data_IF_723592251591
#
_entry.id   IF_723592251591
#
_cell.length_a   1.000
_cell.length_b   1.000
_cell.length_c   1.000
_cell.angle_alpha   90.00
_cell.angle_beta   90.00
_cell.angle_gamma   90.00
#
_symmetry.space_group_name_H-M   'P 1'
#
loop_
_entity.id
_entity.type
_entity.pdbx_description
1 polymer ?
#
# COMPACT_ATOMS: atom_id res chain seq x y z
N UNK A 1 -6.30 29.23 12.92
CA UNK A 1 -6.77 27.98 12.19
C UNK A 1 -6.03 27.41 11.11
N UNK A 2 -5.76 28.62 10.56
CA UNK A 2 -5.03 28.18 8.98
C UNK A 2 -3.28 27.76 9.61
N UNK A 3 -2.49 28.15 10.03
CA UNK A 3 -1.38 27.61 10.77
C UNK A 3 -1.68 26.43 10.86
N UNK A 4 -2.67 25.83 12.11
CA UNK A 4 -2.64 24.69 12.87
C UNK A 4 -2.97 24.00 11.50
N UNK A 5 -3.95 23.99 10.81
CA UNK A 5 -3.96 23.13 9.32
C UNK A 5 -2.75 22.84 8.84
N UNK A 6 -2.28 24.23 8.39
CA UNK A 6 -0.63 23.33 7.55
C UNK A 6 0.75 23.12 8.31
N UNK A 7 0.53 22.62 9.84
CA UNK A 7 1.04 21.94 10.95
C UNK A 7 1.05 20.90 11.29
N UNK A 8 -0.61 20.31 11.01
CA UNK A 8 -1.15 19.58 10.70
C UNK A 8 -0.81 18.56 9.24
N UNK A 9 -1.01 19.23 8.27
CA UNK A 9 -0.67 18.61 6.99
C UNK A 9 0.78 18.21 7.05
N UNK A 10 1.55 18.94 7.60
CA UNK A 10 3.41 19.06 7.84
C UNK A 10 3.45 17.69 8.22
N UNK A 11 2.82 17.88 9.59
CA UNK A 11 3.23 16.70 10.48
C UNK A 11 3.03 15.13 9.72
N UNK A 12 1.71 14.85 8.71
CA UNK A 12 0.97 14.07 8.44
C UNK A 12 1.83 13.83 7.30
N UNK A 13 2.50 14.66 6.77
CA UNK A 13 3.63 14.30 5.50
C UNK A 13 4.48 13.83 5.74
N UNK A 14 5.14 14.31 7.07
CA UNK A 14 6.63 13.76 7.38
C UNK A 14 6.26 12.17 8.03
N UNK A 15 5.22 12.00 8.77
CA UNK A 15 4.94 10.65 8.69
C UNK A 15 4.60 9.71 7.88
N UNK A 16 4.12 10.26 6.78
CA UNK A 16 3.74 9.48 5.38
C UNK A 16 5.15 9.54 4.71
N UNK A 17 6.09 10.25 4.87
CA UNK A 17 7.84 9.49 4.01
C UNK A 17 8.07 9.01 4.68
N UNK A 18 8.33 8.63 6.34
CA UNK A 18 8.86 7.60 7.43
C UNK A 18 8.07 6.40 6.60
N UNK A 19 6.54 6.07 6.39
CA UNK A 19 6.25 4.55 6.53
C UNK A 19 6.63 4.54 4.68
N UNK A 20 6.71 5.88 4.09
CA UNK A 20 6.99 5.67 2.53
C UNK A 20 8.50 5.31 2.54
N UNK A 21 9.29 5.44 3.00
CA UNK A 21 10.94 4.86 3.19
C UNK A 21 11.05 3.40 3.56
N UNK A 22 9.94 3.17 4.65
CA UNK A 22 9.86 1.56 5.23
C UNK A 22 9.47 1.14 3.85
N UNK A 23 8.17 1.29 2.95
CA UNK A 23 8.14 1.05 1.95
C UNK A 23 8.97 0.71 0.57
N UNK A 24 10.00 1.68 -0.02
CA UNK A 24 11.26 1.67 -0.20
C UNK A 24 11.71 1.02 0.04
N UNK A 25 12.64 0.50 1.30
CA UNK A 25 13.54 -0.59 1.99
C UNK A 25 12.71 -1.77 2.24
N UNK A 26 11.63 -2.35 2.23
CA UNK A 26 10.88 -3.17 1.82
C UNK A 26 11.10 -3.61 0.24
N UNK A 27 10.46 -2.55 -0.24
CA UNK A 27 10.72 -3.15 -2.31
C UNK A 27 12.08 -3.34 -2.40
N UNK A 28 13.23 -3.23 -1.64
CA UNK A 28 14.66 -3.57 -2.06
C UNK A 28 14.89 -4.91 -1.94
N UNK A 29 13.81 -5.68 -1.02
CA UNK A 29 14.34 -6.91 -0.99
C UNK A 29 13.50 -7.98 -1.36
N UNK A 30 14.40 -8.91 -2.19
CA UNK A 30 13.88 -9.80 -2.80
C UNK A 30 12.90 -10.68 -2.36
N UNK A 31 12.73 -11.29 -1.42
CA UNK A 31 11.81 -11.71 -0.82
C UNK A 31 10.69 -11.11 -0.42
N UNK A 32 10.46 -9.85 -0.63
CA UNK A 32 9.06 -8.97 -0.06
C UNK A 32 8.10 -9.01 -1.97
N UNK A 33 9.68 -8.57 -2.89
CA UNK A 33 9.36 -8.64 -4.45
C UNK A 33 8.57 -9.71 -4.89
N UNK A 34 9.10 -11.26 -4.75
CA UNK A 34 8.63 -12.31 -4.84
C UNK A 34 6.90 -12.36 -4.24
N UNK A 35 7.13 -11.88 -2.92
CA UNK A 35 5.46 -11.88 -2.53
C UNK A 35 4.16 -11.48 -3.32
N UNK A 36 4.98 -10.34 -3.37
CA UNK A 36 3.54 -9.43 -4.58
C UNK A 36 3.66 -9.71 -5.82
N UNK A 37 4.83 -10.63 -6.32
CA UNK A 37 4.90 -10.65 -7.66
C UNK A 37 3.98 -12.24 -7.57
N UNK A 38 4.37 -13.02 -6.70
CA UNK A 38 4.07 -14.51 -7.05
C UNK A 38 2.14 -14.82 -7.01
N UNK A 39 2.54 -16.04 -7.76
CA UNK A 39 0.98 -16.45 -7.83
C UNK A 39 0.14 -16.71 -6.56
N UNK A 40 -1.06 -16.38 -6.31
CA UNK A 40 -1.89 -17.00 -5.12
C UNK A 40 -1.38 -18.20 -4.93
N UNK A 41 -0.87 -18.01 -3.44
CA UNK A 41 -0.51 -19.41 -2.08
C UNK A 41 -1.18 -18.99 -0.93
N UNK A 42 -1.55 -20.01 0.01
CA UNK A 42 -1.56 -19.34 1.38
C UNK A 42 -0.10 -18.97 1.95
N UNK A 43 1.12 -18.97 1.32
CA UNK A 43 2.18 -18.48 2.42
C UNK A 43 2.35 -17.06 1.54
N UNK A 44 2.16 -16.74 0.74
CA UNK A 44 1.71 -15.66 -0.31
C UNK A 44 1.29 -14.61 0.72
N UNK A 45 -0.30 -14.89 0.95
CA UNK A 45 -1.25 -14.28 1.71
C UNK A 45 -0.77 -14.25 3.05
N UNK A 46 -0.37 -15.20 3.79
CA UNK A 46 0.03 -15.12 5.38
C UNK A 46 1.11 -13.92 5.20
N UNK A 47 2.32 -14.06 4.49
CA UNK A 47 3.44 -12.94 4.20
C UNK A 47 2.64 -11.76 4.00
N UNK A 48 1.61 -11.22 3.05
CA UNK A 48 1.13 -10.07 2.99
C UNK A 48 0.39 -9.62 4.07
N UNK A 49 0.06 -10.67 4.84
CA UNK A 49 -1.17 -10.19 6.24
C UNK A 49 -0.32 -9.42 7.13
N UNK A 50 0.78 -10.10 7.18
CA UNK A 50 2.04 -10.18 8.12
C UNK A 50 2.54 -8.87 7.95
N UNK A 51 2.88 -8.24 6.64
CA UNK A 51 3.99 -7.43 6.28
C UNK A 51 2.73 -6.36 6.63
N UNK A 52 1.82 -6.05 6.02
CA UNK A 52 0.58 -4.99 6.16
C UNK A 52 0.63 -4.55 7.32
N UNK A 53 0.02 -5.75 8.04
CA UNK A 53 -0.34 -6.03 9.50
C UNK A 53 0.70 -4.84 10.45
N UNK A 54 1.66 -5.29 10.15
CA UNK A 54 2.85 -4.03 10.75
C UNK A 54 3.01 -2.83 10.18
N UNK A 55 3.28 -2.67 8.78
CA UNK A 55 2.76 -1.22 8.54
C UNK A 55 1.63 -1.05 9.46
N UNK A 56 0.09 -1.28 9.12
CA UNK A 56 -1.10 -0.42 9.58
C UNK A 56 -0.97 -0.56 11.14
N UNK A 57 -0.21 -1.17 12.32
CA UNK A 57 -0.22 -0.99 13.44
C UNK A 57 0.94 0.09 13.39
N UNK A 58 1.83 0.32 13.05
CA UNK A 58 3.20 1.55 12.59
C UNK A 58 2.92 2.96 12.30
N UNK A 59 1.47 2.24 11.48
CA UNK A 59 1.04 3.75 11.27
C UNK A 59 -0.05 4.36 12.44
N UNK A 60 -0.62 3.42 13.15
CA UNK A 60 -1.76 4.06 13.66
C UNK A 60 -1.03 4.53 15.36
N UNK A 61 0.34 4.54 14.82
CA UNK A 61 1.35 5.38 16.16
C UNK A 61 1.96 6.11 15.04
N UNK A 62 2.00 6.86 14.41
CA UNK A 62 2.36 7.95 13.83
C UNK A 62 1.33 9.02 13.86
N UNK A 63 1.06 9.13 14.68
CA UNK A 63 -0.15 10.08 14.40
C UNK A 63 -0.01 11.58 14.77
N UNK A 64 -0.82 12.64 14.51
CA UNK A 64 -0.28 13.50 14.69
C UNK A 64 -1.72 14.44 15.38
N UNK A 65 -1.36 15.19 16.60
CA UNK A 65 -2.19 15.62 17.46
C UNK A 65 -2.76 17.36 16.06
N UNK A 66 -3.83 17.14 16.30
CA UNK A 66 -4.62 18.36 15.69
C UNK A 66 -5.96 18.77 16.14
N UNK A 67 -5.53 19.53 16.91
CA UNK A 67 -6.76 19.96 18.22
C UNK A 67 -7.06 19.11 19.04
N UNK A 68 -8.52 18.24 19.12
CA UNK A 68 -8.85 16.87 19.79
C UNK A 68 -8.81 15.98 18.70
N UNK A 69 -8.47 15.82 17.48
CA UNK A 69 -8.40 14.45 16.96
C UNK A 69 -7.01 14.30 16.17
N UNK A 70 -6.50 13.13 16.54
CA UNK A 70 -5.57 12.09 16.20
C UNK A 70 -5.75 11.36 14.77
N UNK A 71 -5.54 12.02 13.63
CA UNK A 71 -5.31 11.54 12.53
C UNK A 71 -4.39 10.13 12.50
N UNK A 72 -4.35 9.40 12.11
CA UNK A 72 -3.54 8.23 12.00
C UNK A 72 -3.50 7.79 10.45
N UNK A 73 -2.07 7.10 9.76
CA UNK A 73 -2.11 6.84 8.98
C UNK A 73 -2.22 5.09 8.84
N UNK A 74 -2.71 4.35 9.51
CA UNK A 74 -2.89 3.15 9.42
C UNK A 74 -3.91 2.80 8.34
N UNK A 75 -4.45 3.45 7.76
CA UNK A 75 -5.10 3.29 6.41
C UNK A 75 -4.70 2.96 5.22
N UNK A 76 -3.23 3.72 5.04
CA UNK A 76 -1.79 3.11 4.33
C UNK A 76 -2.01 1.84 4.13
N UNK A 77 -1.58 1.06 5.51
CA UNK A 77 -0.94 -0.29 5.02
C UNK A 77 -2.52 -1.13 4.89
N UNK A 78 -3.87 -0.61 5.45
CA UNK A 78 -5.21 -1.72 5.49
C UNK A 78 -5.44 -1.44 3.13
N UNK A 79 -5.17 -0.44 2.67
CA UNK A 79 -5.53 -0.27 1.64
C UNK A 79 -4.62 -0.98 0.30
N UNK A 80 -3.56 -0.57 0.53
CA UNK A 80 -2.18 -1.15 -0.05
C UNK A 80 -2.38 -2.64 0.45
N UNK A 81 -2.45 -3.37 1.16
CA UNK A 81 -2.51 -4.44 1.63
C UNK A 81 -3.95 -5.24 0.57
N UNK A 82 -5.21 -4.23 0.45
CA UNK A 82 -6.29 -4.41 -0.13
C UNK A 82 -5.71 -4.62 -1.38
N UNK A 83 -5.33 -3.67 -2.22
CA UNK A 83 -4.54 -3.43 -3.69
C UNK A 83 -4.09 -4.67 -3.98
N UNK A 84 -3.29 -4.99 -3.54
CA UNK A 84 -1.89 -6.03 -3.73
C UNK A 84 -2.23 -7.38 -3.58
N UNK A 85 -3.23 -7.61 -2.49
CA UNK A 85 -3.38 -9.15 -1.74
C UNK A 85 -4.78 -9.30 -1.94
N UNK A 86 -6.10 -8.59 -2.44
CA UNK A 86 -7.23 -8.57 -2.79
C UNK A 86 -8.07 -8.18 -0.90
N UNK A 87 -9.61 -8.81 -1.01
CA UNK A 87 -9.83 -8.54 -0.41
C UNK A 87 -9.73 -9.37 1.09
N UNK A 88 -9.29 -10.88 0.87
CA UNK A 88 -9.15 -11.41 2.23
C UNK A 88 -7.96 -10.66 2.81
N UNK A 89 -6.98 -10.44 2.27
CA UNK A 89 -5.46 -9.59 2.57
C UNK A 89 -6.15 -8.47 3.41
N UNK A 90 -6.94 -7.90 2.34
CA UNK A 90 -6.98 -6.48 3.10
C UNK A 90 -7.71 -6.21 4.10
N UNK A 91 -9.16 -7.28 4.66
CA UNK A 91 -10.05 -7.12 5.30
C UNK A 91 -9.05 -7.71 6.74
N UNK A 92 -8.50 -8.73 6.31
CA UNK A 92 -7.71 -9.57 7.39
C UNK A 92 -6.55 -8.21 8.06
N UNK A 93 -6.00 -7.81 7.34
CA UNK A 93 -4.92 -6.82 7.95
C UNK A 93 -5.89 -5.59 8.28
N UNK A 94 -7.04 -4.94 8.04
CA UNK A 94 -8.51 -4.32 8.68
C UNK A 94 -8.50 -4.54 10.34
N UNK A 95 -8.98 -5.88 10.22
CA UNK A 95 -9.15 -6.31 11.64
C UNK A 95 -8.12 -6.10 12.57
N UNK A 96 -6.91 -6.34 11.73
CA UNK A 96 -5.23 -6.39 12.82
C UNK A 96 -5.30 -5.21 12.97
N UNK A 97 -5.29 -3.94 12.14
CA UNK A 97 -5.17 -2.40 12.42
C UNK A 97 -6.33 -1.93 12.98
N UNK A 98 -7.57 -2.69 12.88
CA UNK A 98 -8.23 -1.71 13.53
C UNK A 98 -8.81 -2.37 14.98
N UNK A 99 -8.62 -3.73 15.02
CA UNK A 99 -8.63 -3.96 16.43
C UNK A 99 -7.52 -3.56 17.46
N UNK A 100 -6.09 -2.97 16.77
CA UNK A 100 -4.85 -2.15 17.60
C UNK A 100 -5.39 -1.19 17.98
N UNK A 101 -5.85 -0.52 17.25
CA UNK A 101 -5.99 0.93 17.15
C UNK A 101 -7.26 1.23 17.91
N UNK A 102 -8.33 0.61 18.13
CA UNK A 102 -9.59 0.68 18.41
C UNK A 102 -9.23 0.21 20.31
N UNK A 103 -8.71 -0.97 20.81
CA UNK A 103 -8.48 -1.32 21.95
C UNK A 103 -7.16 -0.82 22.48
N UNK A 104 -5.91 -0.55 21.50
CA UNK A 104 -4.48 -0.35 22.30
C UNK A 104 -4.58 1.33 22.13
N UNK A 105 -4.65 1.81 20.80
CA UNK A 105 -4.53 3.52 20.57
C UNK A 105 -5.54 4.21 21.51
N UNK A 106 -6.99 3.88 21.43
CA UNK A 106 -8.02 4.78 22.17
C UNK A 106 -8.47 3.97 22.83
N UNK A 107 -7.74 2.63 23.59
CA UNK A 107 -8.33 2.47 24.72
C UNK A 107 -9.66 1.18 25.09
N UNK A 108 -10.03 1.03 23.68
CA UNK A 108 -11.42 0.56 23.73
C UNK A 108 -12.44 1.02 24.34
N UNK A 109 -13.04 2.79 24.12
CA UNK A 109 -13.95 3.89 24.16
C UNK A 109 -15.37 3.31 23.35
N UNK A 110 -16.02 3.85 23.68
CA UNK A 110 -17.26 3.28 22.87
C UNK A 110 -17.60 3.45 21.27
N UNK A 111 -16.60 3.84 20.88
CA UNK A 111 -16.57 3.86 19.28
C UNK A 111 -15.87 2.61 18.85
N UNK A 112 -15.13 1.90 19.62
CA UNK A 112 -14.27 0.64 19.03
C UNK A 112 -14.91 -0.05 17.71
N UNK A 113 -16.27 -0.52 17.90
CA UNK A 113 -16.52 -1.32 16.95
C UNK A 113 -16.60 -0.53 15.47
N UNK A 114 -16.77 0.95 15.58
CA UNK A 114 -16.84 1.59 14.37
C UNK A 114 -15.67 1.29 13.87
N UNK A 115 -14.57 2.19 15.09
CA UNK A 115 -13.00 1.82 13.86
C UNK A 115 -12.54 0.37 14.00
N UNK A 116 -13.07 -0.60 14.13
CA UNK A 116 -12.94 -2.38 13.52
C UNK A 116 -13.58 -2.07 12.63
N UNK A 117 -14.96 -1.91 12.37
CA UNK A 117 -15.29 -2.21 10.74
C UNK A 117 -15.37 -1.37 9.92
N UNK A 118 -14.97 -0.20 10.40
CA UNK A 118 -14.26 0.33 9.36
C UNK A 118 -13.73 0.12 8.69
N UNK A 119 -11.92 -0.03 9.58
CA UNK A 119 -10.85 -0.34 8.91
C UNK A 119 -11.14 -1.67 7.96
N UNK A 120 -12.10 -3.11 8.50
CA UNK A 120 -12.52 -4.05 8.04
C UNK A 120 -12.97 -3.44 6.39
N UNK A 121 -13.77 -2.78 6.64
CA UNK A 121 -14.80 -2.55 5.22
C UNK A 121 -14.02 -1.62 4.37
N UNK A 122 -12.98 -0.98 4.75
CA UNK A 122 -11.69 -0.57 4.00
C UNK A 122 -10.56 -1.22 3.48
N UNK A 123 -10.17 -1.89 3.77
CA UNK A 123 -9.43 -3.21 3.16
C UNK A 123 -10.59 -3.87 2.21
N UNK A 124 -11.60 -4.45 2.44
CA UNK A 124 -12.63 -5.19 1.62
C UNK A 124 -12.51 -4.59 0.50
N UNK A 125 -12.99 -3.20 0.57
CA UNK A 125 -13.43 -2.15 -0.63
C UNK A 125 -12.32 -2.27 -1.62
N UNK A 126 -11.05 -2.11 -1.09
CA UNK A 126 -9.56 -1.66 -1.31
C UNK A 126 -9.17 -3.03 -2.11
N UNK A 127 -9.64 -4.45 -1.53
CA UNK A 127 -9.31 -5.88 -2.33
C UNK A 127 -10.49 -5.60 -3.68
N UNK A 128 -11.57 -5.25 -3.54
CA UNK A 128 -12.45 -5.79 -4.37
C UNK A 128 -12.10 -4.57 -5.94
N UNK A 129 -11.64 -3.88 -5.78
CA UNK A 129 -10.88 -3.09 -6.33
C UNK A 129 -9.94 -3.18 -7.13
N UNK A 130 -9.10 -3.87 -6.51
CA UNK A 130 -7.19 -4.47 -6.78
C UNK A 130 -7.58 -5.83 -7.60
N UNK A 131 -8.86 -6.49 -7.39
CA UNK A 131 -9.27 -7.60 -8.29
C UNK A 131 -9.20 -7.42 -9.60
N UNK A 132 -9.85 -6.30 -9.99
CA UNK A 132 -9.80 -5.89 -11.15
C UNK A 132 -8.54 -5.54 -12.18
N UNK A 133 -7.13 -4.71 -11.26
CA UNK A 133 -6.35 -4.48 -11.86
C UNK A 133 -5.03 -4.88 -10.98
N UNK A 134 -4.21 -5.55 -11.63
CA UNK A 134 -2.60 -5.35 -11.34
C UNK A 134 -1.99 -3.99 -10.81
N UNK A 135 -0.80 -4.50 -9.77
CA UNK A 135 -0.42 -2.59 -9.74
C UNK A 135 0.15 -2.08 -10.05
N UNK A 136 0.70 -3.08 -10.97
CA UNK A 136 1.61 -2.00 -12.54
C UNK A 136 0.11 -1.13 -13.39
N UNK A 137 -0.97 -2.02 -13.73
CA UNK A 137 -2.03 -1.38 -14.60
C UNK A 137 -2.85 -0.27 -13.53
N UNK A 138 -2.72 0.19 -12.10
CA UNK A 138 -3.52 0.54 -11.47
C UNK A 138 -2.57 1.99 -12.03
N UNK A 139 -3.22 3.45 -12.85
CA UNK A 139 -2.68 4.10 -12.72
C UNK A 139 -2.78 5.32 -11.04
N UNK A 140 -1.63 5.78 -10.96
CA UNK A 140 -1.87 6.82 -9.38
C UNK A 140 -2.98 7.57 -9.44
N UNK A 141 -3.49 8.21 -10.05
CA UNK A 141 -4.40 9.03 -10.07
C UNK A 141 -5.50 8.35 -9.46
N UNK A 142 -5.59 7.08 -9.92
CA UNK A 142 -7.05 6.09 -9.64
C UNK A 142 -6.74 5.51 -8.18
N UNK A 143 -5.33 4.94 -7.69
CA UNK A 143 -5.06 4.89 -6.69
C UNK A 143 -5.24 6.07 -5.45
N UNK A 144 -4.80 7.37 -5.98
CA UNK A 144 -5.29 8.35 -4.93
C UNK A 144 -6.85 8.60 -4.77
N UNK A 145 -7.84 8.56 -6.06
CA UNK A 145 -9.08 8.95 -6.11
C UNK A 145 -9.49 7.72 -5.17
N UNK A 146 -9.48 6.65 -5.27
CA UNK A 146 -10.39 5.50 -4.27
C UNK A 146 -9.62 5.35 -3.16
N UNK A 147 -8.44 5.80 -2.74
CA UNK A 147 -8.12 5.71 -1.13
C UNK A 147 -8.57 7.20 -0.92
N UNK A 148 -8.73 8.40 -1.55
CA UNK A 148 -9.49 9.15 -0.81
C UNK A 148 -10.92 9.21 -0.77
N UNK A 149 -11.76 8.58 -2.23
CA UNK A 149 -12.83 7.85 -1.58
C UNK A 149 -13.40 6.95 -0.58
N UNK A 150 -12.66 6.17 -0.20
CA UNK A 150 -13.03 5.19 0.37
C UNK A 150 -12.78 6.09 2.37
N UNK A 151 -11.53 6.71 2.53
CA UNK A 151 -11.78 7.28 3.34
C UNK A 151 -12.66 8.20 3.40
N UNK A 152 -12.94 8.98 2.94
CA UNK A 152 -13.97 10.17 2.58
C UNK A 152 -15.38 9.80 3.20
N UNK A 153 -15.85 8.39 2.23
CA UNK A 153 -17.05 7.56 3.18
C UNK A 153 -16.68 7.08 4.66
N UNK A 154 -15.40 6.50 4.97
CA UNK A 154 -15.14 6.25 6.44
C UNK A 154 -15.50 7.34 7.57
N UNK A 155 -15.36 8.54 6.77
CA UNK A 155 -15.02 9.66 8.24
C UNK A 155 -16.35 10.44 7.79
N UNK A 156 -17.33 10.08 7.00
CA UNK A 156 -18.66 10.58 6.54
C UNK A 156 -19.27 9.70 7.15
N UNK A 157 -19.24 8.00 7.39
CA UNK A 157 -20.01 7.17 8.29
C UNK A 157 -19.82 7.24 9.78
N UNK A 158 -18.52 7.83 10.25
CA UNK A 158 -17.96 8.46 11.53
C UNK A 158 -19.10 9.70 12.00
N UNK A 159 -19.01 10.57 11.11
CA UNK A 159 -19.65 11.92 11.25
C UNK A 159 -21.23 11.34 11.34
N UNK A 160 -21.61 10.77 11.06
CA UNK A 160 -22.96 10.01 10.95
C UNK A 160 -23.37 9.46 12.40
N UNK A 161 -22.90 8.55 12.60
CA UNK A 161 -22.52 7.94 13.99
C UNK A 161 -22.47 8.98 15.27
N UNK A 162 -21.20 9.44 14.99
CA UNK A 162 -21.27 10.99 16.15
C UNK A 162 -22.41 12.00 16.22
N UNK A 163 -22.94 12.16 14.86
CA UNK A 163 -24.57 13.36 14.71
C UNK A 163 -25.14 12.95 15.54
N UNK A 164 -25.66 11.08 15.31
CA UNK A 164 -26.60 10.58 15.99
C UNK A 164 -26.62 10.23 17.31
N UNK A 165 -25.30 10.16 17.82
CA UNK A 165 -24.95 9.55 19.41
C UNK A 165 -25.06 10.85 20.26
N UNK A 166 -24.02 12.41 19.69
CA UNK A 166 -23.24 13.21 20.10
C UNK A 166 -24.16 14.57 19.76
N UNK A 167 -25.52 14.92 20.18
CA UNK A 167 -26.51 16.01 19.86
C UNK A 167 -25.34 17.15 19.49
N UNK A 168 -24.35 17.69 19.98
CA UNK A 168 -23.62 18.82 20.41
C UNK A 168 -22.73 18.41 18.93
N UNK A 169 -22.35 17.93 18.68
CA UNK A 169 -21.67 17.42 17.47
C UNK A 169 -21.87 18.13 15.89
N UNK A 170 -23.08 18.41 15.67
CA UNK A 170 -23.36 18.77 14.53
C UNK A 170 -22.95 20.41 14.89
N UNK A 171 -23.12 21.31 15.84
CA UNK A 171 -22.66 22.83 16.26
C UNK A 171 -21.57 22.85 15.79
N UNK A 172 -20.53 22.06 15.70
CA UNK A 172 -18.79 22.06 15.21
C UNK A 172 -18.48 21.56 13.65
N UNK A 173 -19.72 21.22 13.20
CA UNK A 173 -19.76 20.03 12.02
C UNK A 173 -18.26 20.92 10.87
N UNK A 174 -18.13 21.94 10.98
CA UNK A 174 -17.32 23.09 9.77
C UNK A 174 -16.26 22.92 10.55
N UNK A 175 -15.94 22.97 11.95
CA UNK A 175 -14.45 23.10 12.38
C UNK A 175 -13.94 21.63 12.46
N UNK A 176 -14.54 20.25 12.53
CA UNK A 176 -14.14 18.94 12.12
C UNK A 176 -14.27 18.73 11.10
N UNK A 177 -14.49 19.16 10.21
CA UNK A 177 -14.71 18.85 8.41
C UNK A 177 -13.29 19.44 7.97
N UNK A 178 -12.62 20.09 8.33
CA UNK A 178 -11.79 20.71 8.16
C UNK A 178 -10.31 20.35 8.64
N UNK A 179 -10.93 19.53 9.71
CA UNK A 179 -9.62 18.72 10.68
C UNK A 179 -9.30 17.28 9.95
N UNK A 180 -10.45 16.88 9.42
CA UNK A 180 -10.76 15.73 8.61
C UNK A 180 -9.92 15.82 7.67
N UNK A 181 -9.87 16.67 6.85
CA UNK A 181 -9.35 17.10 5.40
C UNK A 181 -7.60 16.46 5.75
N UNK A 182 -6.88 17.07 6.06
CA UNK A 182 -5.71 16.11 5.83
C UNK A 182 -4.86 14.97 6.27
N UNK A 183 -6.29 14.61 7.31
CA UNK A 183 -6.43 12.94 7.45
C UNK A 183 -6.53 12.01 5.68
N UNK A 184 -7.82 12.41 5.00
CA UNK A 184 -7.65 11.48 3.87
C UNK A 184 -6.77 12.38 2.92
N UNK A 185 -5.99 13.77 2.62
CA UNK A 185 -4.80 13.87 1.79
C UNK A 185 -4.16 13.21 1.86
N UNK A 186 -3.52 12.84 2.98
CA UNK A 186 -2.30 12.42 4.03
C UNK A 186 -2.54 10.94 3.75
N UNK A 187 -3.65 9.91 4.09
CA UNK A 187 -3.80 8.62 3.56
C UNK A 187 -3.35 8.41 2.11
N UNK A 188 -4.02 9.32 1.60
CA UNK A 188 -4.64 9.12 0.15
C UNK A 188 -2.92 9.03 -0.94
N UNK A 189 -2.29 10.45 -0.01
CA UNK A 189 -1.01 10.53 -0.72
C UNK A 189 0.10 9.64 -0.69
N UNK A 190 -0.10 9.06 0.61
CA UNK A 190 0.52 7.36 1.73
C UNK A 190 0.92 6.54 0.40
N UNK A 191 -0.91 6.19 0.37
CA UNK A 191 -1.25 5.12 -0.56
C UNK A 191 -0.61 5.68 -2.09
N UNK A 192 -0.60 6.44 -2.40
CA UNK A 192 -0.28 6.70 -3.92
C UNK A 192 1.66 6.04 -4.12
N UNK A 193 2.00 7.00 -3.06
CA UNK A 193 3.66 6.86 -2.61
C UNK A 193 4.11 5.56 -2.47
N UNK A 194 3.21 4.95 -2.21
CA UNK A 194 3.71 3.30 -1.76
C UNK A 194 3.47 2.60 -2.54
N UNK A 195 2.12 2.85 -3.55
CA UNK A 195 2.19 2.05 -4.93
C UNK A 195 3.49 2.51 -5.84
N UNK A 196 3.69 3.87 -6.03
CA UNK A 196 4.32 4.53 -7.03
C UNK A 196 5.80 3.80 -6.25
N UNK A 197 5.85 3.38 -5.71
CA UNK A 197 7.33 3.05 -4.98
C UNK A 197 7.88 1.57 -5.32
N UNK A 198 6.86 0.60 -5.12
CA UNK A 198 6.53 -0.53 -5.22
C UNK A 198 6.63 -0.81 -6.98
N UNK A 199 5.72 0.03 -7.23
CA UNK A 199 5.72 -0.57 -9.05
C UNK A 199 7.21 -0.38 -9.63
N UNK A 200 7.81 0.92 -9.17
CA UNK A 200 8.86 1.51 -9.63
C UNK A 200 10.04 0.38 -9.18
N UNK A 201 9.79 0.03 -8.43
CA UNK A 201 10.96 -1.20 -7.57
C UNK A 201 10.77 -2.76 -8.46
N UNK A 202 9.34 -2.59 -8.77
CA UNK A 202 9.21 -3.66 -9.45
C UNK A 202 9.80 -3.99 -11.04
N UNK A 203 9.00 -2.89 -11.68
CA UNK A 203 9.75 -2.71 -12.94
C UNK A 203 11.01 -2.73 -12.97
N UNK A 204 11.88 -1.94 -11.80
CA UNK A 204 13.17 -2.09 -12.26
C UNK A 204 13.79 -3.55 -12.05
N UNK A 205 13.60 -4.59 -11.43
CA UNK A 205 13.28 -5.79 -11.04
C UNK A 205 13.31 -6.57 -12.09
N UNK A 206 12.23 -6.25 -13.40
CA UNK A 206 11.39 -7.13 -14.05
C UNK A 206 12.38 -6.37 -15.37
N UNK A 207 13.20 -5.29 -15.60
CA UNK A 207 14.22 -4.74 -16.50
C UNK A 207 15.26 -5.46 -16.35
N UNK A 208 15.89 -5.36 -15.28
CA UNK A 208 17.08 -6.54 -14.98
C UNK A 208 17.03 -7.78 -15.31
N UNK A 209 15.80 -8.66 -15.01
CA UNK A 209 15.91 -9.96 -15.70
C UNK A 209 15.57 -10.07 -16.78
N UNK A 210 14.99 -8.97 -17.78
CA UNK A 210 14.91 -8.85 -18.98
C UNK A 210 15.92 -8.86 -19.82
N UNK A 211 16.77 -8.18 -19.09
CA UNK A 211 18.38 -7.66 -19.84
C UNK A 211 19.43 -9.14 -19.61
N UNK A 212 19.68 -9.60 -18.72
CA UNK A 212 20.29 -10.53 -18.07
C UNK A 212 19.78 -12.18 -19.40
N UNK A 213 18.57 -11.87 -19.60
CA UNK A 213 17.93 -12.98 -20.69
C UNK A 213 18.56 -12.65 -21.91
N UNK A 214 18.19 -11.44 -21.88
CA UNK A 214 18.75 -10.78 -23.71
C UNK A 214 20.07 -11.29 -23.59
N UNK A 215 21.17 -10.92 -22.87
CA UNK A 215 22.37 -11.29 -22.60
C UNK A 215 22.77 -12.70 -23.15
N UNK A 216 22.15 -13.10 -22.11
CA UNK A 216 22.48 -14.87 -21.98
C UNK A 216 21.89 -15.83 -23.26
N UNK A 217 20.71 -14.86 -23.77
CA UNK A 217 20.14 -15.96 -25.33
C UNK A 217 21.28 -14.85 -26.69
N UNK A 218 21.53 -13.40 -26.67
CA UNK A 218 23.07 -13.75 -27.35
C UNK A 218 24.37 -14.16 -27.12
N UNK A 219 24.79 -14.65 -26.03
CA UNK A 219 25.79 -15.68 -26.10
C UNK A 219 25.78 -17.09 -26.55
N UNK A 220 24.50 -17.66 -26.11
CA UNK A 220 24.26 -18.40 -26.85
C UNK A 220 24.11 -18.41 -27.88
N UNK A 221 23.48 -17.24 -28.89
CA UNK A 221 23.50 -17.64 -30.59
C UNK A 221 24.75 -17.32 -30.53
N UNK A 222 26.08 -16.52 -30.29
CA UNK A 222 27.25 -16.39 -30.83
C UNK A 222 27.53 -17.73 -30.86
N UNK A 223 28.18 -18.24 -29.39
CA UNK A 223 28.49 -19.83 -29.51
C UNK A 223 27.75 -20.81 -30.76
N UNK A 224 26.77 -20.83 -31.13
CA UNK A 224 25.86 -21.65 -31.99
C UNK A 224 26.60 -21.53 -33.51
N UNK A 225 26.79 -19.59 -33.74
CA UNK A 225 27.71 -19.63 -34.58
C UNK A 225 29.03 -20.35 -34.88
N UNK A 226 29.57 -19.86 -33.98
CA UNK A 226 30.92 -20.40 -33.85
C UNK A 226 31.25 -21.56 -34.08
N UNK A 227 30.49 -22.63 -33.49
CA UNK A 227 30.16 -24.03 -33.37
C UNK A 227 30.05 -24.30 -34.62
N UNK A 228 28.85 -23.43 -35.76
CA UNK A 228 28.51 -23.61 -37.29
C UNK A 228 29.86 -23.25 -37.76
N UNK A 229 30.68 -22.47 -37.56
CA UNK A 229 32.15 -22.26 -38.32
C UNK A 229 33.46 -23.28 -38.21
N UNK A 230 32.88 -23.51 -37.12
CA UNK A 230 34.10 -24.80 -36.74
C UNK A 230 34.19 -26.20 -37.17
N UNK A 231 33.19 -26.57 -37.74
CA UNK A 231 32.52 -27.63 -37.59
C UNK A 231 32.80 -28.38 -39.40
N UNK A 232 32.49 -27.63 -40.30
CA UNK A 232 32.31 -27.91 -41.53
C UNK A 232 34.10 -27.50 -42.10
N UNK A 233 35.35 -26.56 -41.76
CA UNK A 233 36.41 -26.38 -42.05
C UNK A 233 37.46 -27.41 -40.92
N UNK A 234 37.28 -28.09 -39.82
CA UNK A 234 37.50 -28.82 -39.74
C UNK A 234 37.58 -30.66 -40.22
N UNK A 235 36.51 -30.78 -40.51
CA UNK A 235 36.07 -31.95 -41.39
C UNK A 235 37.02 -31.89 -42.25
N UNK A 236 36.65 -30.67 -43.30
CA UNK A 236 37.70 -30.65 -44.65
C UNK A 236 39.36 -31.03 -44.60
N UNK A 237 39.46 -30.45 -43.39
CA UNK A 237 41.11 -30.00 -43.23
C UNK A 237 41.32 -31.57 -42.75
N UNK A 238 40.41 -32.59 -42.07
CA UNK A 238 41.30 -33.83 -41.64
C UNK A 238 40.92 -34.93 -42.37
N UNK A 239 40.39 -34.94 -43.70
CA UNK A 239 40.37 -36.00 -44.48
C UNK A 239 41.11 -35.77 -45.50
N UNK A 240 41.83 -34.59 -45.55
CA UNK A 240 42.55 -34.43 -46.91
C UNK A 240 44.13 -34.94 -46.35
#
# INVERSE_FOLDING_TARGET
MTSELILAFLGLLEKAAVLATGAFLLSLVRPFQRVVTDHWSPRRTAALILIFSVISVSGSHLNVEVMDLRPDLRAIGVLVAGFIGGWRVGATVGLVGGSWFAFVVRGGGELWPFFLSASVIDGLLAGWIGRRRTIDGLPLTSAFGWAAGIQATHLAALGVVLALTKPRFLADLSSRLAQVAPEVVGNSLGVTLFVLILRTALQATAREIALTRQEAATAQARLKALQTQIRPHFLYNTLN
#
